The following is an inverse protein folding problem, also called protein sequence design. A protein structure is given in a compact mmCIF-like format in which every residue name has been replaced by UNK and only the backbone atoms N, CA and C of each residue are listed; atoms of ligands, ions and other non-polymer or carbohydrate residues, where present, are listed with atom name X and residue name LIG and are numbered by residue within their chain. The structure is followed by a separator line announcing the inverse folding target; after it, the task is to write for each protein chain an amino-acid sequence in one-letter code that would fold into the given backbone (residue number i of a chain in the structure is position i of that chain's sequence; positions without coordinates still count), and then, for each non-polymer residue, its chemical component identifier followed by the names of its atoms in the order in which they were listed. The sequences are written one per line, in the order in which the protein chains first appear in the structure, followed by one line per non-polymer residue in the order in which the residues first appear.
data_IF_909643505200
#
_entry.id   IF_909643505200
#
_cell.length_a   1.000
_cell.length_b   1.000
_cell.length_c   1.000
_cell.angle_alpha   90.00
_cell.angle_beta   90.00
_cell.angle_gamma   90.00
#
_symmetry.space_group_name_H-M   'P 1'
#
loop_
_entity.id
_entity.type
_entity.pdbx_description
1 polymer ?
#
# COMPACT_ATOMS: atom_id res chain seq x y z
N UNK A 1 -14.46 14.68 18.59
CA UNK A 1 -14.15 13.31 18.71
C UNK A 1 -12.29 13.65 17.86
N UNK A 2 -11.28 13.53 18.36
CA UNK A 2 -9.92 14.03 17.87
C UNK A 2 -9.49 13.02 17.00
N UNK A 3 -9.28 13.46 15.60
CA UNK A 3 -8.75 13.00 14.74
C UNK A 3 -7.65 12.33 15.00
N UNK A 4 -7.36 10.93 14.46
CA UNK A 4 -6.16 10.21 14.69
C UNK A 4 -5.42 10.65 13.64
N UNK A 5 -3.80 10.57 14.12
CA UNK A 5 -2.92 11.76 13.27
C UNK A 5 -2.58 10.42 12.10
N UNK A 6 -2.37 10.91 10.66
CA UNK A 6 -1.70 10.17 9.81
C UNK A 6 -0.37 9.79 9.98
N UNK A 7 -0.47 8.26 9.97
CA UNK A 7 0.76 7.34 10.15
C UNK A 7 1.60 7.33 9.11
N UNK A 8 0.85 6.76 7.77
CA UNK A 8 1.22 6.29 6.25
C UNK A 8 -0.62 6.92 5.82
N UNK A 9 0.33 7.58 3.92
CA UNK A 9 -0.66 7.51 3.53
C UNK A 9 -0.15 6.65 1.70
N UNK A 10 -0.59 5.91 1.30
CA UNK A 10 -0.61 5.79 -0.52
C UNK A 10 -1.55 6.16 -1.27
N UNK A 11 -0.91 7.37 -1.73
CA UNK A 11 -2.04 8.42 -2.82
C UNK A 11 -1.66 7.64 -4.36
N UNK A 12 -2.59 7.15 -4.91
CA UNK A 12 -2.81 6.31 -6.81
C UNK A 12 -1.19 5.82 -6.59
N UNK A 13 -0.73 5.12 -5.72
CA UNK A 13 0.54 4.00 -5.66
C UNK A 13 0.19 3.27 -7.04
N UNK A 14 1.08 3.20 -7.72
CA UNK A 14 1.52 1.58 -8.70
C UNK A 14 2.96 1.20 -8.40
N UNK A 15 3.08 -0.05 -8.17
CA UNK A 15 4.13 -0.74 -8.04
C UNK A 15 5.13 -1.42 -8.77
N UNK A 16 5.91 -1.01 -8.95
CA UNK A 16 7.02 -1.04 -9.90
C UNK A 16 7.64 -2.75 -9.73
N UNK A 17 6.82 -3.88 -10.35
CA UNK A 17 7.21 -5.15 -10.45
C UNK A 17 7.39 -5.63 -11.67
N UNK A 18 8.18 -6.00 -11.62
CA UNK A 18 8.30 -6.53 -13.66
C UNK A 18 7.37 -7.92 -14.11
N UNK A 19 6.99 -7.48 -15.19
CA UNK A 19 6.18 -8.40 -15.61
C UNK A 19 4.90 -8.64 -15.75
N UNK A 20 4.66 -7.95 -14.31
CA UNK A 20 3.06 -7.54 -13.79
C UNK A 20 2.42 -6.18 -14.19
N UNK A 21 1.41 -6.14 -14.43
CA UNK A 21 0.26 -5.24 -14.14
C UNK A 21 -0.79 -4.97 -13.34
N UNK A 22 -0.84 -3.80 -12.66
CA UNK A 22 -1.54 -4.19 -11.38
C UNK A 22 -2.91 -3.52 -11.84
N UNK A 23 -4.12 -4.03 -11.73
CA UNK A 23 -5.70 -3.85 -12.55
C UNK A 23 -5.54 -2.19 -11.86
N UNK A 24 -5.57 -2.03 -10.25
CA UNK A 24 -6.05 -0.95 -9.56
C UNK A 24 -5.20 0.02 -8.91
N UNK A 25 -4.79 1.48 -8.84
CA UNK A 25 -3.76 2.19 -8.27
C UNK A 25 -4.38 1.61 -6.85
N UNK A 26 -3.27 1.32 -5.96
CA UNK A 26 -3.18 1.60 -4.60
C UNK A 26 -3.77 3.12 -3.67
N UNK A 27 -5.05 3.24 -3.09
CA UNK A 27 -5.16 4.87 -2.48
C UNK A 27 -5.20 3.92 -0.66
N UNK A 28 -5.08 4.42 0.60
CA UNK A 28 -4.73 3.72 1.94
C UNK A 28 -3.96 4.86 2.63
N UNK A 29 -5.15 4.84 3.79
CA UNK A 29 -4.53 5.97 4.81
C UNK A 29 -4.48 4.50 6.12
N UNK A 30 -3.73 4.98 6.72
CA UNK A 30 -3.00 4.59 8.26
C UNK A 30 -3.54 5.34 9.38
N UNK A 31 -4.52 5.25 9.62
CA UNK A 31 -3.73 6.68 11.27
C UNK A 31 -3.46 5.75 12.09
N UNK A 32 -2.56 6.48 13.15
CA UNK A 32 -1.70 5.99 14.32
C UNK A 32 -2.89 5.13 15.15
N UNK A 33 -2.44 3.68 15.63
CA UNK A 33 -3.05 3.32 16.73
C UNK A 33 -4.11 2.62 15.73
N UNK A 34 -4.53 2.24 14.47
CA UNK A 34 -4.93 1.28 13.82
C UNK A 34 -4.41 -0.07 13.24
N UNK A 35 -5.56 -1.30 13.20
CA UNK A 35 -4.71 -2.29 13.00
C UNK A 35 -5.41 -2.70 12.05
N UNK A 36 -4.78 -3.33 11.02
CA UNK A 36 -5.20 -3.36 9.47
C UNK A 36 -5.10 -5.20 9.25
N UNK A 37 -6.21 -5.93 8.62
CA UNK A 37 -5.50 -7.29 8.17
C UNK A 37 -5.54 -7.05 6.77
N UNK A 38 -5.03 -7.22 5.79
CA UNK A 38 -4.81 -7.85 4.69
C UNK A 38 -5.23 -8.87 3.97
N UNK A 39 -6.18 -8.79 3.60
CA UNK A 39 -6.74 -10.29 2.56
C UNK A 39 -7.05 -10.52 1.54
N UNK A 40 -7.12 -11.99 0.68
CA UNK A 40 -7.24 -12.14 -0.26
C UNK A 40 -6.14 -13.35 -1.23
N UNK A 41 -6.62 -14.18 -1.94
CA UNK A 41 -6.47 -15.24 -2.53
C UNK A 41 -5.23 -15.09 -3.07
N UNK A 42 -3.91 -16.36 -2.72
CA UNK A 42 -2.80 -16.81 -3.27
C UNK A 42 -2.57 -15.70 -4.63
N UNK A 43 -1.15 -14.97 -4.73
CA UNK A 43 -1.34 -14.20 -6.05
C UNK A 43 -1.71 -12.75 -6.05
N UNK A 44 -2.75 -12.75 -4.85
CA UNK A 44 -3.72 -11.76 -5.00
C UNK A 44 -2.53 -9.86 -4.54
N UNK A 45 -1.28 -10.18 -4.44
CA UNK A 45 -0.64 -8.61 -4.31
C UNK A 45 -0.07 -8.51 -3.05
N UNK A 46 -0.67 -9.85 -2.03
CA UNK A 46 -0.54 -9.10 -0.17
C UNK A 46 0.95 -9.07 0.66
N UNK A 47 1.79 -9.65 -0.02
CA UNK A 47 3.14 -9.84 0.10
C UNK A 47 4.08 -8.87 -0.32
N UNK A 48 3.55 -8.65 -1.88
CA UNK A 48 3.92 -7.58 -2.78
C UNK A 48 3.42 -5.96 -1.76
N UNK A 49 2.17 -5.63 -1.33
CA UNK A 49 1.78 -4.88 -0.42
C UNK A 49 2.71 -4.64 0.63
N UNK A 50 3.26 -5.82 1.46
CA UNK A 50 3.64 -5.46 2.52
C UNK A 50 5.19 -4.98 2.03
N UNK A 51 5.51 -5.60 1.35
CA UNK A 51 7.45 -5.25 0.75
C UNK A 51 7.33 -3.46 0.16
N UNK A 52 6.05 -3.51 -0.38
CA UNK A 52 6.07 -1.74 -1.01
C UNK A 52 5.89 -0.97 0.11
N UNK A 53 5.02 -1.08 1.00
CA UNK A 53 4.59 -0.37 2.28
C UNK A 53 5.98 -0.56 3.09
N UNK A 54 6.69 -1.42 3.23
CA UNK A 54 7.96 -1.52 4.19
C UNK A 54 9.65 -1.05 3.34
N UNK A 55 9.20 -0.59 2.18
CA UNK A 55 10.49 0.23 0.88
C UNK A 55 11.41 -0.50 0.29
N UNK A 56 10.59 -2.38 0.23
CA UNK A 56 11.59 -3.06 0.01
C UNK A 56 11.53 -3.62 -1.91
N UNK A 57 10.14 -3.21 -2.27
CA UNK A 57 9.49 -3.00 -3.73
C UNK A 57 9.52 -1.41 -3.55
N UNK A 58 10.57 -0.57 -4.85
CA UNK A 58 9.96 1.03 -5.50
C UNK A 58 8.48 0.71 -6.16
N UNK A 59 7.95 1.95 -5.47
CA UNK A 59 6.74 2.47 -6.90
C UNK A 59 6.89 2.81 -8.10
N UNK A 60 6.31 2.76 -8.87
CA UNK A 60 6.61 3.31 -10.32
C UNK A 60 6.07 4.47 -10.67
N UNK A 61 4.80 5.05 -9.50
CA UNK A 61 4.16 6.36 -9.97
C UNK A 61 3.61 6.12 -8.37
N UNK A 62 2.41 7.14 -8.18
CA UNK A 62 2.30 7.80 -7.31
C UNK A 62 2.99 8.52 -6.14
N UNK A 63 2.71 8.31 -4.74
CA UNK A 63 3.34 8.69 -3.34
C UNK A 63 3.11 8.37 -1.69
N UNK A 64 4.16 8.02 -1.37
CA UNK A 64 3.73 7.17 -0.35
C UNK A 64 4.36 8.11 0.92
N UNK A 65 3.93 8.68 1.78
CA UNK A 65 4.13 9.55 2.79
C UNK A 65 3.79 9.15 4.12
#
# INVERSE_FOLDING_TARGET
MMERELFLSLENVEPRVYGMTFPSLINWEIKRGEQWAVVGANGAGKTMLADLVSGKIAKRNGEIN
#
